data_IF_345812663533
#
_entry.id   IF_345812663533
#
_cell.length_a   1.000
_cell.length_b   1.000
_cell.length_c   1.000
_cell.angle_alpha   90.00
_cell.angle_beta   90.00
_cell.angle_gamma   90.00
#
_symmetry.space_group_name_H-M   'P 1'
#
loop_
_entity.id
_entity.type
_entity.pdbx_description
1 polymer ?
#
# COMPACT_ATOMS: atom_id res chain seq x y z
N UNK A 1 -1.18 -0.59 -17.40
CA UNK A 1 -0.01 -0.87 -16.82
C UNK A 1 -0.42 -1.03 -15.13
N UNK A 2 0.02 -2.14 -13.91
CA UNK A 2 -0.54 -2.14 -12.88
C UNK A 2 0.13 -1.24 -11.64
N UNK A 3 0.58 -0.44 -12.03
CA UNK A 3 1.15 0.77 -10.89
C UNK A 3 0.10 2.10 -11.44
N UNK A 4 -0.24 2.16 -10.48
CA UNK A 4 -0.96 4.30 -10.45
C UNK A 4 -0.24 5.15 -9.42
N UNK A 5 -0.34 6.33 -9.97
CA UNK A 5 0.05 7.16 -9.63
C UNK A 5 -1.13 8.06 -8.89
N UNK A 6 -1.22 8.17 -7.58
CA UNK A 6 -2.39 8.78 -7.21
C UNK A 6 -3.03 10.34 -7.33
N UNK A 7 -1.56 11.16 -7.55
CA UNK A 7 -1.51 12.42 -8.01
C UNK A 7 -2.60 12.81 -9.65
N UNK A 8 -2.20 11.57 -10.10
CA UNK A 8 -3.17 11.68 -11.38
C UNK A 8 -4.23 10.42 -11.32
N UNK A 9 -4.69 10.23 -10.42
CA UNK A 9 -6.03 8.95 -10.49
C UNK A 9 -6.86 9.51 -9.73
N UNK A 10 -8.02 9.61 -10.65
CA UNK A 10 -9.40 9.73 -9.61
C UNK A 10 -10.13 8.64 -8.87
N UNK A 11 -10.97 9.05 -8.13
CA UNK A 11 -11.73 8.38 -6.74
C UNK A 11 -12.16 7.11 -7.39
N UNK A 12 -12.79 7.61 -8.76
CA UNK A 12 -13.78 6.28 -8.82
C UNK A 12 -12.51 5.31 -9.72
N UNK A 13 -11.39 5.50 -10.45
CA UNK A 13 -10.41 5.24 -11.08
C UNK A 13 -9.86 4.14 -10.32
N UNK A 14 -9.25 4.81 -9.04
CA UNK A 14 -8.73 3.76 -7.80
C UNK A 14 -9.71 3.08 -7.51
N UNK A 15 -10.66 3.11 -7.38
CA UNK A 15 -11.80 2.04 -6.66
C UNK A 15 -12.14 0.76 -7.43
N UNK A 16 -12.06 1.07 -9.08
CA UNK A 16 -12.22 0.02 -9.93
C UNK A 16 -11.36 -0.89 -10.09
N UNK A 17 -10.05 -0.33 -9.55
CA UNK A 17 -8.98 -0.95 -9.48
C UNK A 17 -8.67 -2.08 -8.10
N UNK A 18 -9.07 -1.03 -7.15
CA UNK A 18 -9.11 -2.40 -5.83
C UNK A 18 -10.43 -3.09 -5.68
N UNK A 19 -11.11 -2.97 -6.32
CA UNK A 19 -11.99 -3.94 -7.04
C UNK A 19 -11.21 -5.08 -7.79
N UNK A 20 -10.89 -4.88 -8.49
CA UNK A 20 -10.44 -5.70 -9.54
C UNK A 20 -8.85 -6.61 -9.12
N UNK A 21 -8.10 -5.57 -8.41
CA UNK A 21 -6.66 -5.99 -7.70
C UNK A 21 -6.94 -7.21 -6.59
N UNK A 22 -6.80 -8.43 -6.41
CA UNK A 22 -6.55 -8.93 -4.86
C UNK A 22 -6.03 -8.36 -3.92
N UNK A 23 -4.42 -8.07 -4.53
CA UNK A 23 -3.55 -7.33 -3.62
C UNK A 23 -3.32 -6.35 -4.25
N UNK A 24 -3.15 -5.16 -3.12
CA UNK A 24 -2.42 -3.91 -3.51
C UNK A 24 -1.53 -3.69 -2.29
N UNK A 25 -0.15 -2.65 -3.47
CA UNK A 25 1.06 -2.89 -2.42
C UNK A 25 1.34 -1.38 -2.80
N UNK A 26 1.55 -0.36 -1.79
CA UNK A 26 1.07 1.16 -1.38
C UNK A 26 2.68 1.22 -1.40
N UNK A 27 3.19 2.62 -1.73
CA UNK A 27 4.44 3.42 -1.26
C UNK A 27 3.89 4.46 -0.62
N UNK A 28 3.66 4.95 0.17
CA UNK A 28 3.96 6.48 1.04
C UNK A 28 4.58 7.02 0.77
N UNK A 29 4.65 8.33 0.69
CA UNK A 29 5.82 9.02 0.33
C UNK A 29 5.30 10.73 0.05
N UNK A 30 6.31 11.38 -0.12
CA UNK A 30 6.19 12.80 -0.05
C UNK A 30 7.42 13.43 -1.08
N UNK A 31 6.08 14.46 -1.74
CA UNK A 31 7.72 15.35 -3.22
C UNK A 31 8.67 15.85 -2.66
N UNK A 32 8.84 16.02 -1.31
CA UNK A 32 10.08 16.62 -0.75
C UNK A 32 11.65 15.51 -0.60
N UNK A 33 10.65 13.89 -0.14
CA UNK A 33 11.54 13.28 0.03
C UNK A 33 12.71 12.99 -1.29
N UNK A 34 13.59 13.05 -1.75
CA UNK A 34 14.79 12.23 -2.30
C UNK A 34 14.70 11.09 -2.39
N UNK A 35 15.18 10.26 -1.17
CA UNK A 35 14.99 8.79 -1.11
C UNK A 35 13.70 8.33 -2.00
N UNK A 36 12.66 9.01 -1.72
CA UNK A 36 11.55 8.43 -2.58
C UNK A 36 11.25 8.92 -3.98
N UNK A 37 12.22 9.61 -4.35
CA UNK A 37 12.19 10.12 -5.98
C UNK A 37 13.30 9.03 -6.65
N UNK A 38 14.32 9.03 -5.80
CA UNK A 38 15.11 7.68 -6.25
C UNK A 38 14.72 6.45 -6.49
N UNK A 39 13.42 6.18 -5.27
CA UNK A 39 13.14 4.72 -5.69
C UNK A 39 11.88 4.46 -6.13
N UNK A 40 11.06 5.65 -6.80
CA UNK A 40 10.12 5.30 -7.71
C UNK A 40 10.04 4.79 -9.14
N UNK A 41 11.08 4.93 -9.76
CA UNK A 41 11.70 4.29 -10.83
C UNK A 41 11.60 2.55 -10.47
N UNK A 42 12.22 2.26 -9.28
CA UNK A 42 12.60 0.95 -8.67
C UNK A 42 11.18 0.21 -8.79
N UNK A 43 10.36 1.22 -8.06
CA UNK A 43 9.03 0.39 -7.86
C UNK A 43 8.48 0.38 -8.84
N UNK A 44 8.37 1.12 -9.95
CA UNK A 44 7.49 1.11 -11.22
C UNK A 44 7.83 -0.24 -11.71
N UNK A 45 9.71 -0.08 -12.04
CA UNK A 45 10.03 -1.12 -13.01
C UNK A 45 9.63 -3.24 -12.00
N UNK A 46 9.51 -2.86 -10.74
CA UNK A 46 8.86 -4.10 -9.69
C UNK A 46 7.12 -4.32 -10.05
N UNK A 47 6.27 -3.01 -10.35
CA UNK A 47 5.23 -3.36 -10.73
C UNK A 47 5.11 -3.87 -11.61
N UNK A 48 5.46 -3.72 -12.95
CA UNK A 48 5.52 -3.84 -14.43
C UNK A 48 6.33 -5.91 -14.56
N UNK A 49 6.73 -6.49 -13.14
CA UNK A 49 7.01 -7.22 -13.11
C UNK A 49 6.53 -8.55 -12.20
N UNK A 50 5.33 -7.48 -12.04
CA UNK A 50 4.08 -8.22 -10.91
C UNK A 50 2.73 -7.57 -11.65
N UNK A 51 2.31 -8.03 -12.47
CA UNK A 51 0.92 -7.65 -13.30
C UNK A 51 -0.48 -8.47 -12.95
N UNK A 52 -0.21 -9.27 -11.65
CA UNK A 52 -0.91 -9.72 -10.99
C UNK A 52 -1.33 -8.84 -9.64
N UNK A 53 -0.36 -7.84 -9.14
CA UNK A 53 -0.61 -6.84 -8.04
C UNK A 53 -1.45 -5.39 -8.51
N UNK A 54 -1.76 -5.36 -7.64
CA UNK A 54 -1.84 -3.51 -7.72
C UNK A 54 -0.84 -2.64 -7.10
N UNK A 55 0.10 -1.96 -7.57
CA UNK A 55 0.84 -1.09 -7.08
C UNK A 55 0.41 0.49 -7.09
N UNK A 56 0.33 0.98 -5.73
CA UNK A 56 -0.03 2.69 -5.85
C UNK A 56 1.02 3.13 -4.97
N UNK A 57 1.46 4.09 -5.87
CA UNK A 57 2.02 5.33 -5.50
C UNK A 57 1.34 6.76 -4.82
N UNK A 58 1.74 6.77 -3.74
CA UNK A 58 1.14 7.89 -2.66
C UNK A 58 1.27 9.19 -2.43
N UNK A 59 1.34 9.90 -2.69
CA UNK A 59 1.72 10.65 -1.77
C UNK A 59 0.84 11.51 -0.66
N UNK A 60 1.32 11.67 0.01
CA UNK A 60 0.60 11.72 1.74
C UNK A 60 0.61 13.50 1.39
N UNK A 61 0.75 14.33 0.69
CA UNK A 61 0.89 15.47 1.25
C UNK A 61 -0.62 16.14 -0.17
N UNK A 62 -0.52 15.33 -0.76
CA UNK A 62 -1.66 16.00 -2.00
C UNK A 62 -2.79 14.54 -1.73
N UNK A 63 -2.60 13.43 -0.89
CA UNK A 63 -3.73 12.58 -0.70
C UNK A 63 -4.50 12.79 0.35
N UNK A 64 -4.47 13.70 1.07
CA UNK A 64 -4.52 13.92 2.53
C UNK A 64 -5.88 13.74 2.61
N UNK A 65 -6.87 13.46 1.86
CA UNK A 65 -8.64 12.82 2.04
C UNK A 65 -8.59 11.45 2.04
N UNK A 66 -7.83 10.80 1.18
CA UNK A 66 -7.26 9.56 1.30
C UNK A 66 -6.89 8.67 2.98
N UNK A 67 -5.47 9.44 2.72
CA UNK A 67 -4.36 9.08 3.57
C UNK A 67 -5.19 8.98 5.19
N UNK A 68 -5.92 10.50 5.23
CA UNK A 68 -6.32 10.87 6.94
C UNK A 68 -5.22 10.85 7.60
N UNK A 69 -5.72 10.87 8.75
CA UNK A 69 -4.67 10.40 10.17
C UNK A 69 -3.61 9.74 10.28
N UNK A 70 -3.13 8.94 8.90
CA UNK A 70 -2.12 8.04 8.81
C UNK A 70 -0.76 8.51 9.54
N UNK A 71 -0.28 8.32 10.79
CA UNK A 71 1.03 8.77 11.40
C UNK A 71 2.04 8.09 10.78
N UNK A 72 2.32 8.65 10.13
CA UNK A 72 3.78 8.81 8.90
C UNK A 72 4.96 9.66 9.36
N UNK A 73 5.45 9.04 10.17
CA UNK A 73 6.55 10.15 10.55
C UNK A 73 8.12 9.45 9.61
N UNK A 74 8.11 8.54 8.75
CA UNK A 74 9.08 7.98 8.08
C UNK A 74 8.90 7.74 6.14
N UNK A 75 9.61 7.98 5.79
CA UNK A 75 9.66 7.70 4.46
C UNK A 75 10.59 6.89 3.50
N UNK A 76 10.64 6.23 2.64
CA UNK A 76 9.49 5.63 2.12
C UNK A 76 8.72 4.44 3.33
N UNK A 77 7.46 4.96 3.69
CA UNK A 77 6.28 3.56 4.34
C UNK A 77 5.55 2.58 3.39
N UNK A 78 5.54 1.69 3.56
CA UNK A 78 4.93 0.66 2.48
C UNK A 78 3.67 -0.27 3.27
N UNK A 79 2.73 -0.51 2.22
CA UNK A 79 1.62 -0.34 2.93
C UNK A 79 1.45 -2.09 2.15
N UNK A 80 1.02 -3.08 2.44
CA UNK A 80 0.64 -5.01 1.94
C UNK A 80 -0.50 -4.87 2.55
N UNK A 81 -1.57 -4.81 1.57
CA UNK A 81 -3.05 -4.92 1.79
C UNK A 81 -3.62 -6.00 0.55
N UNK A 82 -3.99 -7.27 0.97
CA UNK A 82 -4.83 -8.61 0.53
C UNK A 82 -6.26 -8.75 0.72
N UNK A 83 -6.83 -8.43 0.03
CA UNK A 83 -8.40 -8.22 0.29
C UNK A 83 -8.86 -6.86 1.49
N UNK A 84 -9.32 -7.41 2.40
CA UNK A 84 -9.79 -6.23 3.35
C UNK A 84 -8.87 -6.40 4.37
N UNK A 85 -7.99 -7.17 4.42
CA UNK A 85 -7.09 -7.09 5.62
C UNK A 85 -5.48 -6.85 5.04
N UNK A 86 -4.99 -5.61 5.98
CA UNK A 86 -3.71 -5.00 5.42
C UNK A 86 -2.83 -6.29 6.29
N UNK A 87 -1.82 -6.91 5.80
CA UNK A 87 -0.96 -7.36 5.83
C UNK A 87 0.55 -7.08 5.97
N UNK A 88 0.88 -5.97 6.05
CA UNK A 88 1.87 -5.51 6.76
C UNK A 88 1.77 -3.58 5.91
N UNK A 89 2.06 -2.45 7.26
CA UNK A 89 2.13 -1.71 7.27
C UNK A 89 3.77 -0.76 7.93
N UNK A 90 4.57 -0.12 7.31
CA UNK A 90 5.90 0.13 8.12
C UNK A 90 6.71 0.79 7.22
N UNK A 91 7.34 1.65 7.87
CA UNK A 91 8.99 2.08 7.06
C UNK A 91 9.65 0.89 6.80
N UNK A 92 10.24 1.22 5.64
CA UNK A 92 11.00 0.80 4.97
C UNK A 92 12.38 1.05 4.14
N UNK A 93 13.81 0.66 3.81
CA UNK A 93 14.26 0.99 2.98
C UNK A 93 14.23 1.16 1.71
N UNK A 94 14.48 2.26 0.75
CA UNK A 94 14.10 1.71 -0.31
C UNK A 94 15.32 0.64 -1.33
N UNK A 95 14.76 -0.63 -1.04
CA UNK A 95 14.91 -1.52 -1.70
C UNK A 95 14.16 -2.63 -1.92
N UNK A 96 14.12 -2.52 -3.29
CA UNK A 96 13.26 -3.80 -4.28
C UNK A 96 13.27 -5.15 -3.86
N UNK A 97 14.52 -5.65 -3.47
CA UNK A 97 14.93 -7.36 -3.27
C UNK A 97 13.92 -7.48 -1.56
N UNK A 98 14.28 -6.21 -0.66
CA UNK A 98 13.21 -7.03 0.61
C UNK A 98 11.79 -6.45 0.66
N UNK A 99 11.30 -5.77 -0.31
CA UNK A 99 10.00 -5.36 -0.77
C UNK A 99 9.35 -6.72 -1.73
N UNK A 100 9.98 -7.60 -2.36
CA UNK A 100 9.68 -8.73 -2.96
C UNK A 100 9.66 -10.10 -1.76
N UNK A 101 10.47 -9.94 -1.24
CA UNK A 101 10.99 -10.86 -0.21
C UNK A 101 9.42 -11.06 0.88
N UNK A 102 9.17 -9.33 1.33
CA UNK A 102 7.80 -9.23 1.66
C UNK A 102 6.64 -9.68 1.33
N UNK A 103 5.99 -9.18 -0.03
CA UNK A 103 4.91 -9.71 -0.87
C UNK A 103 5.13 -11.39 -0.75
N UNK A 104 6.33 -11.69 -0.84
CA UNK A 104 6.41 -13.03 -1.28
C UNK A 104 6.18 -14.33 0.01
N UNK A 105 6.57 -13.57 1.13
CA UNK A 105 5.62 -13.81 2.44
C UNK A 105 4.47 -13.22 2.78
N UNK A 106 3.81 -12.76 2.66
CA UNK A 106 2.41 -12.20 2.72
C UNK A 106 1.56 -13.29 1.48
N UNK A 107 2.35 -13.29 0.70
CA UNK A 107 1.20 -14.28 -0.16
C UNK A 107 1.25 -15.59 -0.28
N UNK A 108 2.47 -16.16 0.91
CA UNK A 108 2.07 -17.54 1.20
C UNK A 108 0.84 -17.76 2.27
N UNK A 109 0.61 -17.14 3.52
CA UNK A 109 -0.69 -16.73 3.98
C UNK A 109 -1.73 -16.92 3.28
N UNK A 110 -2.46 -17.65 4.01
CA UNK A 110 -3.71 -17.99 3.58
C UNK A 110 -4.89 -16.89 4.44
N UNK A 111 -5.69 -16.29 3.71
CA UNK A 111 -7.18 -15.42 4.27
C UNK A 111 -7.07 -15.16 5.31
N UNK A 112 -7.30 -17.04 5.81
CA UNK A 112 -7.97 -17.23 7.27
C UNK A 112 -6.84 -16.77 8.11
N UNK A 113 -5.48 -17.16 8.02
CA UNK A 113 -4.11 -17.04 8.64
C UNK A 113 -4.01 -15.43 8.54
N UNK A 114 -4.14 -14.56 7.64
CA UNK A 114 -4.02 -13.25 7.80
C UNK A 114 -4.81 -12.72 8.30
N UNK A 115 -6.26 -12.60 8.50
CA UNK A 115 -7.47 -12.11 9.28
C UNK A 115 -7.16 -12.87 11.09
N UNK A 116 -6.45 -14.31 11.03
CA UNK A 116 -5.95 -14.24 12.40
C UNK A 116 -5.47 -13.42 12.58
N UNK A 117 -4.02 -13.02 12.44
CA UNK A 117 -3.17 -12.71 12.55
C UNK A 117 -3.51 -11.28 12.66
N UNK A 118 -4.39 -10.32 12.07
CA UNK A 118 -4.55 -9.42 12.07
C UNK A 118 -5.92 -8.88 13.08
N UNK A 119 -6.52 -9.80 13.99
CA UNK A 119 -7.19 -10.13 14.91
C UNK A 119 -6.68 -10.14 16.49
N UNK A 120 -5.36 -11.05 16.34
CA UNK A 120 -4.89 -11.23 18.01
C UNK A 120 -3.08 -10.33 17.87
N UNK A 121 -2.93 -9.86 16.72
CA UNK A 121 -1.83 -8.96 17.13
C UNK A 121 -2.39 -7.41 17.51
N UNK A 122 -2.12 -6.83 18.42
CA UNK A 122 -2.81 -5.19 18.59
C UNK A 122 -2.05 -4.60 17.47
N UNK A 123 -0.92 -4.59 17.08
CA UNK A 123 -0.36 -3.47 15.86
C UNK A 123 -0.73 -3.86 14.67
N UNK A 124 -1.13 -5.26 14.33
CA UNK A 124 -1.86 -5.45 13.10
C UNK A 124 -3.40 -5.30 13.35
N UNK A 125 -4.19 -4.99 14.20
CA UNK A 125 -5.64 -4.11 14.56
C UNK A 125 -5.39 -2.94 14.30
N UNK A 126 -4.61 -2.17 14.44
CA UNK A 126 -4.20 -0.85 14.27
C UNK A 126 -4.57 -0.60 12.84
N UNK A 127 -3.62 -1.35 12.19
CA UNK A 127 -3.03 -1.45 10.68
C UNK A 127 -5.00 -1.45 9.79
N UNK A 128 -5.48 -2.15 10.50
CA UNK A 128 -7.25 -2.60 9.80
C UNK A 128 -7.56 -1.36 10.12
N UNK A 129 -7.60 -0.19 10.59
CA UNK A 129 -8.80 0.96 11.39
C UNK A 129 -7.89 1.77 10.40
N UNK A 130 -6.48 1.79 10.95
CA UNK A 130 -5.54 3.61 10.71
C UNK A 130 -5.67 2.99 9.02
N UNK A 131 -4.92 1.81 8.44
CA UNK A 131 -4.06 1.53 7.31
C UNK A 131 -5.04 1.18 6.05
N UNK A 132 -6.12 1.05 6.26
CA UNK A 132 -6.90 -0.31 4.95
C UNK A 132 -7.44 1.23 4.17
N UNK A 133 -6.57 0.58 3.02
CA UNK A 133 -7.22 1.40 1.34
C UNK A 133 -8.50 1.78 1.11
N UNK A 134 -9.43 0.15 1.26
CA UNK A 134 -10.39 0.07 1.30
C UNK A 134 -11.67 0.57 1.78
N UNK A 135 -11.00 0.95 3.14
CA UNK A 135 -11.74 1.47 4.26
C UNK A 135 -12.04 2.83 4.33
N UNK A 136 -10.55 3.19 3.96
CA UNK A 136 -10.22 4.98 3.43
C UNK A 136 -11.08 5.50 2.12
N UNK A 137 -11.02 4.48 1.18
CA UNK A 137 -11.56 5.50 -0.28
C UNK A 137 -13.42 5.29 0.08
N UNK A 138 -13.76 4.25 0.89
CA UNK A 138 -15.30 4.22 1.25
C UNK A 138 -15.48 5.38 2.14
N UNK A 139 -14.55 5.95 3.38
CA UNK A 139 -14.73 6.82 3.97
C UNK A 139 -15.04 8.67 3.30
N UNK A 140 -13.96 8.67 1.87
CA UNK A 140 -13.43 9.62 1.50
C UNK A 140 -14.30 10.14 0.14
N UNK A 141 -15.35 9.10 -0.16
CA UNK A 141 -16.46 9.87 -1.10
C UNK A 141 -17.94 9.59 -0.69
#
# INVERSE_FOLDING_TARGET
MPYLDLNHTSAAALQQHLTKYQTVVACLCAAWCDVCKDYRPKFEALAEQHPELLFLWIDIEDQASLVGDLDIENFPTLLIQQNDVVSFYGTMQPDTSQLKRIIQSQARQSPEQLQTQANFDGQQRLWQTEANLRLRLALAV
#
